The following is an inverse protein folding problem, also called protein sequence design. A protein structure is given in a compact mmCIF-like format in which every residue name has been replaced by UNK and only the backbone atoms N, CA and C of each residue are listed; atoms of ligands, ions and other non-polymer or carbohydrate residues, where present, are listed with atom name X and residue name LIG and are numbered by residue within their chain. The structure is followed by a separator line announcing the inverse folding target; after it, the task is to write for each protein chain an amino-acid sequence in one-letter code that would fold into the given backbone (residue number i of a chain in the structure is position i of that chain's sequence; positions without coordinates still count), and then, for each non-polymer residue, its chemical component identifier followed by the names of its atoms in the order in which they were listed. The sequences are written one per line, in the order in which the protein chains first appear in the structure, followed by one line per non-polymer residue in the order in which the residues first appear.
data_IF_606850936492
#
_entry.id   IF_606850936492
#
_cell.length_a   1.000
_cell.length_b   1.000
_cell.length_c   1.000
_cell.angle_alpha   90.00
_cell.angle_beta   90.00
_cell.angle_gamma   90.00
#
_symmetry.space_group_name_H-M   'P 1'
#
loop_
_entity.id
_entity.type
_entity.pdbx_description
1 polymer ?
#
# COMPACT_ATOMS: atom_id res chain seq x y z
N UNK A 1 -3.02 -0.53 -6.90
CA UNK A 1 -3.88 0.09 -6.86
C UNK A 1 -4.44 0.10 -5.74
N UNK A 2 -4.78 -1.39 -4.68
CA UNK A 2 -5.45 -1.64 -3.55
C UNK A 2 -4.97 -0.89 -2.75
N UNK A 3 -3.66 -0.45 -2.43
CA UNK A 3 -3.39 0.66 -1.05
C UNK A 3 -3.54 1.81 -0.91
N UNK A 4 -3.54 1.85 -2.01
CA UNK A 4 -4.24 3.75 -2.52
C UNK A 4 -5.49 3.53 -1.99
N UNK A 5 -6.43 3.11 -2.96
CA UNK A 5 -8.21 2.84 -2.91
C UNK A 5 -8.24 2.81 -1.13
N UNK A 6 -7.83 1.89 -0.69
CA UNK A 6 -8.12 1.65 0.29
C UNK A 6 -7.48 3.10 1.20
N UNK A 7 -6.65 3.84 1.64
CA UNK A 7 -6.14 4.65 1.94
C UNK A 7 -6.72 5.82 2.06
N UNK A 8 -7.42 5.56 0.59
CA UNK A 8 -8.03 7.29 -0.02
C UNK A 8 -9.77 6.71 0.69
N UNK A 9 -10.25 5.61 0.63
CA UNK A 9 -11.45 5.41 1.24
C UNK A 9 -11.54 5.76 2.74
N UNK A 10 -10.58 4.72 3.50
CA UNK A 10 -10.62 5.29 5.19
C UNK A 10 -10.00 6.91 5.44
N UNK A 11 -10.15 7.70 4.44
CA UNK A 11 -9.89 8.68 4.64
C UNK A 11 -8.67 9.42 5.67
N UNK A 12 -7.10 8.33 5.04
CA UNK A 12 -6.35 8.18 6.00
C UNK A 12 -5.04 9.29 4.82
N UNK A 13 -5.41 9.38 3.24
CA UNK A 13 -4.68 10.34 2.51
C UNK A 13 -5.66 11.16 1.84
N UNK A 14 -5.29 12.53 0.78
CA UNK A 14 -6.10 12.92 0.15
C UNK A 14 -5.42 12.82 -1.74
N UNK A 15 -6.46 12.97 -2.68
CA UNK A 15 -5.82 12.41 -3.86
C UNK A 15 -4.36 13.20 -3.92
N UNK A 16 -3.74 14.28 -3.93
CA UNK A 16 -2.17 14.95 -4.46
C UNK A 16 -1.87 13.71 -3.33
N UNK A 17 -2.03 13.35 -1.88
CA UNK A 17 -1.05 12.28 -1.54
C UNK A 17 -0.87 11.17 -2.16
N UNK A 18 -2.04 10.64 -2.66
CA UNK A 18 -2.27 9.31 -3.61
C UNK A 18 -1.06 9.57 -4.29
N UNK A 19 -1.43 10.75 -5.58
CA UNK A 19 0.10 10.82 -6.48
C UNK A 19 1.32 10.29 -6.01
N UNK A 20 1.77 11.36 -4.75
CA UNK A 20 2.99 11.13 -4.36
C UNK A 20 3.16 9.49 -4.24
N UNK A 21 2.30 8.94 -3.53
CA UNK A 21 2.69 7.33 -2.89
C UNK A 21 2.67 6.42 -4.15
N UNK A 22 1.54 6.78 -5.29
CA UNK A 22 1.92 5.97 -6.75
C UNK A 22 3.20 6.36 -6.96
N UNK A 23 4.00 7.28 -7.33
CA UNK A 23 5.03 7.94 -7.79
C UNK A 23 6.49 7.34 -7.06
N UNK A 24 6.09 7.10 -5.66
CA UNK A 24 6.93 6.57 -5.10
C UNK A 24 7.14 4.96 -5.27
N UNK A 25 5.78 4.20 -5.24
CA UNK A 25 5.58 2.74 -5.39
C UNK A 25 6.14 2.49 -7.19
N UNK A 26 5.82 3.11 -7.55
CA UNK A 26 6.34 3.49 -9.49
C UNK A 26 7.70 3.59 -9.53
N UNK A 27 8.41 4.23 -9.27
CA UNK A 27 9.71 4.69 -9.30
C UNK A 27 10.55 3.35 -8.64
N UNK A 28 10.36 2.62 -7.37
CA UNK A 28 10.86 1.72 -6.85
C UNK A 28 10.16 -0.02 -7.08
N UNK A 29 9.51 0.10 -7.95
CA UNK A 29 9.04 -1.55 -7.97
C UNK A 29 9.38 -2.31 -8.55
N UNK A 30 10.71 -2.37 -8.94
CA UNK A 30 11.41 -3.51 -9.21
C UNK A 30 12.16 -3.79 -7.41
N UNK A 31 12.55 -2.98 -6.56
CA UNK A 31 13.08 -3.37 -5.56
C UNK A 31 11.97 -3.93 -4.47
N UNK A 32 10.67 -3.37 -4.95
CA UNK A 32 9.49 -4.01 -3.54
C UNK A 32 9.68 -5.43 -4.01
N UNK A 33 9.25 -6.30 -5.07
CA UNK A 33 9.23 -7.36 -4.93
C UNK A 33 9.77 -8.20 -4.39
N UNK A 34 10.99 -8.08 -3.97
CA UNK A 34 11.83 -9.08 -3.59
C UNK A 34 12.50 -9.05 -2.06
N UNK A 35 11.50 -7.75 -1.27
CA UNK A 35 11.85 -7.65 -0.03
C UNK A 35 10.86 -7.85 0.63
N UNK A 36 10.54 -7.73 2.28
CA UNK A 36 10.10 -6.93 2.72
C UNK A 36 9.33 -6.24 3.59
N UNK A 37 9.22 -5.51 2.23
CA UNK A 37 9.46 -3.65 2.28
C UNK A 37 7.91 -3.09 2.96
N UNK A 38 8.26 -2.24 4.01
CA UNK A 38 7.11 -1.39 4.96
C UNK A 38 6.73 0.08 4.26
N UNK A 39 5.63 0.12 4.05
CA UNK A 39 5.52 1.90 4.01
C UNK A 39 5.23 2.06 5.29
N UNK A 40 5.61 3.34 5.80
CA UNK A 40 5.45 4.59 6.42
C UNK A 40 4.58 5.91 5.67
N UNK A 41 3.72 6.34 6.63
CA UNK A 41 3.04 7.22 5.61
C UNK A 41 2.89 7.93 7.32
N UNK A 42 3.69 9.29 7.61
CA UNK A 42 3.04 10.42 8.47
C UNK A 42 3.32 12.23 7.90
N UNK A 43 2.36 12.69 9.13
CA UNK A 43 2.22 13.71 8.62
C UNK A 43 2.18 14.62 9.46
N UNK A 44 2.85 16.17 9.60
CA UNK A 44 3.50 16.78 10.22
C UNK A 44 2.76 18.01 9.80
N UNK A 45 1.60 19.17 10.87
CA UNK A 45 1.47 20.23 10.50
C UNK A 45 0.59 20.17 9.19
N UNK A 46 0.26 19.52 8.57
CA UNK A 46 -0.17 19.49 7.39
C UNK A 46 0.54 19.00 6.40
N UNK A 47 1.84 19.37 6.12
CA UNK A 47 2.79 18.33 5.23
C UNK A 47 2.88 16.82 5.54
N UNK A 48 2.39 15.79 4.58
CA UNK A 48 2.32 14.74 4.44
C UNK A 48 4.06 13.95 3.49
N UNK A 49 4.63 12.89 3.99
CA UNK A 49 5.72 12.10 4.07
C UNK A 49 5.29 10.44 3.58
N UNK A 50 5.72 9.89 2.20
CA UNK A 50 5.64 8.74 2.27
C UNK A 50 7.25 8.91 2.56
N UNK A 51 7.24 7.29 2.93
CA UNK A 51 8.77 6.42 3.12
C UNK A 51 8.54 4.86 2.63
N UNK A 52 9.24 4.26 1.95
CA UNK A 52 9.33 2.68 1.46
C UNK A 52 10.77 2.34 2.37
N UNK A 53 10.70 1.58 3.41
CA UNK A 53 11.63 0.94 4.08
C UNK A 53 11.99 -0.54 3.64
N UNK A 54 13.29 -0.92 2.68
CA UNK A 54 13.82 -2.21 3.05
C UNK A 54 13.41 -3.04 4.24
N UNK A 55 12.42 -3.55 4.77
CA UNK A 55 12.55 -4.27 5.95
C UNK A 55 11.68 -2.81 6.88
N UNK A 56 11.34 -3.98 8.11
CA UNK A 56 11.06 -2.67 9.36
C UNK A 56 12.33 -2.56 9.79
N UNK A 57 11.78 -1.11 10.16
CA UNK A 57 12.61 -0.22 11.22
C UNK A 57 12.09 0.72 12.15
N UNK A 58 12.79 0.88 12.91
CA UNK A 58 12.70 1.59 14.06
C UNK A 58 12.88 3.51 13.67
N UNK A 59 11.73 4.00 13.84
CA UNK A 59 11.99 5.17 13.48
C UNK A 59 11.41 6.43 14.83
N UNK A 60 11.93 7.45 14.68
CA UNK A 60 12.22 8.49 15.68
C UNK A 60 11.80 9.54 14.78
N UNK A 61 10.54 10.53 15.50
CA UNK A 61 10.37 12.05 14.79
C UNK A 61 9.92 12.32 16.02
N UNK A 62 10.27 14.23 15.57
CA UNK A 62 10.01 15.12 16.38
C UNK A 62 8.76 15.22 16.63
N UNK A 63 8.36 15.82 17.45
CA UNK A 63 7.35 16.36 18.10
C UNK A 63 5.81 17.20 17.27
N UNK A 64 4.66 16.39 17.10
CA UNK A 64 3.88 16.84 16.25
C UNK A 64 3.73 16.00 14.80
N UNK A 65 4.52 15.38 14.62
CA UNK A 65 4.40 14.37 13.89
C UNK A 65 3.29 12.86 14.34
N UNK A 66 2.48 13.05 13.15
CA UNK A 66 1.33 11.87 13.07
C UNK A 66 1.88 10.29 12.20
N UNK A 67 2.11 9.35 12.68
CA UNK A 67 2.17 7.77 11.74
C UNK A 67 0.95 7.96 11.56
N UNK A 68 0.26 8.32 9.91
CA UNK A 68 -0.76 8.01 9.67
C UNK A 68 -1.02 6.47 9.47
N UNK A 69 -0.38 5.72 8.67
CA UNK A 69 0.04 4.34 8.43
C UNK A 69 1.28 3.53 8.37
N UNK A 70 1.46 2.76 9.06
CA UNK A 70 2.60 1.99 9.21
C UNK A 70 2.52 0.34 8.40
N UNK A 71 2.94 -0.28 7.46
CA UNK A 71 2.07 -1.46 6.86
C UNK A 71 2.98 -2.27 6.00
N UNK A 72 3.37 -3.55 6.17
CA UNK A 72 4.19 -4.21 5.23
C UNK A 72 3.65 -4.34 3.92
N UNK A 73 4.44 -3.72 2.85
CA UNK A 73 3.78 -4.28 1.48
C UNK A 73 3.49 -5.21 1.08
N UNK A 74 3.83 -6.85 1.62
CA UNK A 74 3.51 -7.81 1.55
C UNK A 74 2.05 -8.35 1.74
N UNK A 75 1.69 -7.90 3.08
CA UNK A 75 0.06 -7.67 3.81
C UNK A 75 -0.59 -7.80 2.48
N UNK A 76 -0.38 -6.24 1.57
CA UNK A 76 -1.62 -5.71 0.97
C UNK A 76 -1.53 -6.80 -0.16
N UNK A 77 -0.42 -7.02 -1.06
CA UNK A 77 -0.16 -8.10 -1.91
C UNK A 77 -0.83 -9.60 -1.96
N UNK A 78 -0.95 -9.87 -0.06
CA UNK A 78 -1.24 -11.43 -0.43
C UNK A 78 -3.02 -10.98 -0.02
N UNK A 79 -3.38 -10.46 0.79
CA UNK A 79 -5.06 -9.59 0.84
C UNK A 79 -5.51 -9.20 -0.37
N UNK A 80 -4.42 -8.71 -2.21
CA UNK A 80 -5.12 -9.04 -3.26
C UNK A 80 -5.14 -9.99 -3.79
N UNK A 81 -4.45 -10.64 -3.24
CA UNK A 81 -4.38 -12.10 -4.23
C UNK A 81 -5.78 -13.59 -3.86
N UNK A 82 -5.97 -12.87 -2.39
CA UNK A 82 -6.96 -13.69 -1.80
C UNK A 82 -8.26 -12.61 -2.71
N UNK A 83 -8.59 -12.17 -2.86
CA UNK A 83 -9.33 -11.21 -3.81
C UNK A 83 -9.84 -11.42 -5.27
N UNK A 84 -8.59 -11.44 -5.94
CA UNK A 84 -8.72 -12.04 -7.35
C UNK A 84 -8.61 -13.92 -7.43
N UNK A 85 -8.18 -14.31 -6.23
CA UNK A 85 -8.52 -15.47 -6.69
C UNK A 85 -9.82 -16.37 -7.21
N UNK A 86 -11.28 -15.77 -6.55
CA UNK A 86 -12.24 -16.43 -6.70
C UNK A 86 -12.70 -15.49 -8.12
N UNK A 87 -12.17 -14.93 -8.68
CA UNK A 87 -12.69 -14.38 -9.55
C UNK A 87 -12.08 -15.16 -10.82
N UNK A 88 -10.60 -15.98 -10.64
CA UNK A 88 -9.82 -16.62 -11.99
C UNK A 88 -10.45 -17.61 -12.13
N UNK A 89 -11.19 -18.30 -10.58
CA UNK A 89 -12.07 -19.65 -10.96
C UNK A 89 -13.34 -19.03 -11.59
N UNK A 90 -13.51 -19.09 -12.76
CA UNK A 90 -14.05 -19.15 -14.25
C UNK A 90 -14.50 -21.01 -13.96
N UNK A 91 -15.97 -21.03 -13.75
CA UNK A 91 -16.95 -21.78 -13.63
C UNK A 91 -16.54 -22.96 -14.77
N UNK A 92 -16.36 -24.03 -14.71
CA UNK A 92 -16.27 -25.00 -15.76
C UNK A 92 -17.43 -26.13 -16.54
N UNK A 93 -18.28 -25.28 -15.72
CA UNK A 93 -19.95 -26.37 -15.67
C UNK A 93 -20.80 -25.84 -16.44
N UNK A 94 -20.25 -24.76 -17.82
CA UNK A 94 -21.55 -24.67 -18.84
C UNK A 94 -20.98 -24.93 -20.08
N UNK A 95 -20.68 -26.42 -20.43
CA UNK A 95 -21.40 -26.69 -21.30
C UNK A 95 -21.72 -28.34 -21.42
N UNK A 96 -22.94 -28.26 -22.00
CA UNK A 96 -23.77 -29.59 -22.13
C UNK A 96 -24.84 -29.68 -20.82
N UNK A 97 -26.30 -28.86 -20.92
CA UNK A 97 -27.46 -29.84 -21.66
C UNK A 97 -28.45 -28.20 -21.66
#
# INVERSE_FOLDING_TARGET
MFLLDQMLSEGQMNRSEASDLLDVLQENSGKLYDKNNYLYFIRKMGVSVVLIAAGEVSLYFDQGVHVIKKQAISSCIERLKTLIEPINSGDPDREDT
#
